data_IF_387410172493
#
_entry.id   IF_387410172493
#
_cell.length_a   1.000
_cell.length_b   1.000
_cell.length_c   1.000
_cell.angle_alpha   90.00
_cell.angle_beta   90.00
_cell.angle_gamma   90.00
#
_symmetry.space_group_name_H-M   'P 1'
#
loop_
_entity.id
_entity.type
_entity.pdbx_description
1 polymer ?
#
# COMPACT_ATOMS: atom_id res chain seq x y z
N UNK A 1 -10.89 41.48 29.50
CA UNK A 1 -11.67 41.25 28.52
C UNK A 1 -11.04 40.32 27.62
N UNK A 2 -11.68 39.54 27.46
CA UNK A 2 -11.36 38.06 26.76
C UNK A 2 -10.39 37.69 25.82
N UNK A 3 -9.69 36.73 26.51
CA UNK A 3 -8.69 35.62 26.35
C UNK A 3 -9.83 35.02 24.91
N UNK A 4 -8.72 34.67 24.01
CA UNK A 4 -8.78 33.96 22.41
C UNK A 4 -7.61 32.97 22.20
N UNK A 5 -7.71 32.17 22.51
CA UNK A 5 -7.13 31.50 21.28
C UNK A 5 -5.54 30.35 21.09
N UNK A 6 -4.57 30.26 21.92
CA UNK A 6 -3.23 29.36 21.61
C UNK A 6 -4.40 28.22 22.23
N UNK A 7 -4.62 27.56 21.15
CA UNK A 7 -4.66 26.01 21.39
C UNK A 7 -4.20 25.43 20.11
N UNK A 8 -3.21 24.10 20.06
CA UNK A 8 -3.45 23.12 19.52
C UNK A 8 -2.42 23.15 18.54
N UNK A 9 -1.68 24.08 17.90
CA UNK A 9 -0.26 24.24 17.53
C UNK A 9 0.53 22.76 18.36
N UNK A 10 0.58 21.69 18.56
CA UNK A 10 2.19 20.84 18.05
C UNK A 10 2.83 21.52 17.48
N UNK A 11 4.21 21.80 17.82
CA UNK A 11 5.25 22.17 16.94
C UNK A 11 4.58 21.39 15.30
N UNK A 12 5.10 22.05 14.45
CA UNK A 12 4.18 21.11 13.15
C UNK A 12 6.10 20.77 13.11
N UNK A 13 7.14 19.80 13.41
CA UNK A 13 8.06 19.35 12.92
C UNK A 13 8.33 20.03 11.59
N UNK A 14 9.58 20.88 11.31
CA UNK A 14 9.39 21.32 10.07
C UNK A 14 10.60 20.64 9.36
N UNK A 15 11.16 19.51 9.80
CA UNK A 15 11.49 18.49 9.38
C UNK A 15 10.82 17.29 8.53
N UNK A 16 9.51 17.76 8.65
CA UNK A 16 9.12 16.70 8.08
C UNK A 16 7.60 17.77 6.76
N UNK A 17 7.74 18.88 6.86
CA UNK A 17 7.32 19.86 6.17
C UNK A 17 8.26 20.54 4.99
N UNK A 18 7.29 21.04 3.52
CA UNK A 18 8.06 21.78 2.58
C UNK A 18 8.33 23.19 3.26
N UNK A 19 9.88 23.81 2.54
CA UNK A 19 9.64 24.86 2.83
C UNK A 19 8.36 26.43 2.78
N UNK A 20 8.06 25.86 1.39
CA UNK A 20 6.27 26.25 1.16
C UNK A 20 5.27 26.12 1.66
N UNK A 21 5.34 25.36 2.85
CA UNK A 21 4.43 24.79 3.54
C UNK A 21 4.82 25.54 5.39
N UNK A 22 5.77 25.23 5.42
CA UNK A 22 6.56 26.13 6.77
C UNK A 22 6.18 27.56 6.46
N UNK A 23 6.77 28.52 5.25
CA UNK A 23 5.76 29.62 5.09
C UNK A 23 4.91 30.10 4.65
N UNK A 24 3.76 28.81 5.13
CA UNK A 24 2.32 28.80 4.98
C UNK A 24 1.67 29.36 3.42
N UNK A 25 2.65 29.50 2.50
CA UNK A 25 2.26 29.72 1.25
C UNK A 25 2.03 28.11 0.45
N UNK A 26 1.81 27.38 1.07
CA UNK A 26 1.31 25.65 0.61
C UNK A 26 0.74 25.28 1.57
N UNK A 27 -0.18 24.80 1.60
CA UNK A 27 -1.12 23.65 2.25
C UNK A 27 -0.24 22.31 2.56
N UNK A 28 -0.89 22.84 4.24
CA UNK A 28 -0.16 21.29 5.20
C UNK A 28 -0.53 19.82 4.65
N UNK A 29 0.44 19.06 4.71
CA UNK A 29 0.32 17.43 4.03
C UNK A 29 -1.14 17.07 4.41
N UNK A 30 -1.98 16.57 4.26
CA UNK A 30 -3.31 16.21 5.05
C UNK A 30 -3.40 14.22 4.40
N UNK A 31 -4.16 13.96 4.66
CA UNK A 31 -4.07 12.38 4.47
C UNK A 31 -4.97 12.55 2.80
N UNK A 32 -4.76 11.53 2.05
CA UNK A 32 -5.59 11.75 0.91
C UNK A 32 -6.62 11.21 1.12
N UNK A 33 -7.65 11.63 -0.36
CA UNK A 33 -9.09 10.65 -0.25
C UNK A 33 -8.76 9.29 -0.77
N UNK A 34 -9.80 8.79 -0.46
CA UNK A 34 -9.98 7.68 -1.21
C UNK A 34 -9.96 7.27 -2.32
N UNK A 35 -10.02 6.30 -2.91
CA UNK A 35 -9.89 6.34 -4.73
C UNK A 35 -9.27 7.18 -5.37
N UNK A 36 -8.01 8.14 -5.01
CA UNK A 36 -7.43 8.87 -5.41
C UNK A 36 -5.81 8.74 -5.19
N UNK A 37 -5.11 9.37 -6.12
CA UNK A 37 -3.52 8.97 -5.78
C UNK A 37 -3.07 10.43 -6.01
N UNK A 38 -2.72 10.93 -5.27
CA UNK A 38 -2.11 12.50 -5.42
C UNK A 38 -1.35 12.39 -6.67
N UNK A 39 -0.75 13.79 -7.13
CA UNK A 39 0.48 13.81 -7.77
C UNK A 39 1.47 13.65 -7.33
N UNK A 40 2.00 14.05 -6.25
CA UNK A 40 2.91 13.53 -5.02
C UNK A 40 3.25 12.16 -5.04
N UNK A 41 1.89 11.27 -4.63
CA UNK A 41 2.42 9.57 -4.75
C UNK A 41 2.47 8.99 -5.70
N UNK A 42 2.38 9.77 -6.91
CA UNK A 42 2.44 8.98 -8.24
C UNK A 42 3.73 9.20 -9.02
N UNK A 43 4.17 10.49 -8.89
CA UNK A 43 6.16 11.06 -8.85
C UNK A 43 7.01 10.16 -8.25
N UNK A 44 6.39 10.04 -6.38
CA UNK A 44 7.28 9.24 -5.80
C UNK A 44 7.76 7.74 -5.96
N UNK A 45 6.00 7.39 -6.36
CA UNK A 45 5.68 5.79 -6.57
C UNK A 45 6.81 5.54 -8.09
N UNK A 46 6.14 6.26 -9.30
CA UNK A 46 7.12 6.63 -9.95
C UNK A 46 9.13 6.37 -10.44
N UNK A 47 9.37 7.75 -9.45
CA UNK A 47 10.75 7.07 -8.88
C UNK A 47 11.49 6.14 -8.60
N UNK A 48 10.39 5.76 -7.25
CA UNK A 48 10.78 4.10 -7.31
C UNK A 48 10.87 3.43 -7.91
N UNK A 49 9.76 3.13 -9.17
CA UNK A 49 9.77 1.62 -9.80
C UNK A 49 11.03 2.28 -11.13
N UNK A 50 10.90 3.70 -11.56
CA UNK A 50 11.79 3.77 -12.02
C UNK A 50 13.27 3.30 -12.16
N UNK A 51 14.03 4.00 -10.83
CA UNK A 51 15.19 3.45 -10.20
C UNK A 51 15.18 2.07 -9.45
N UNK A 52 14.61 1.17 -9.54
CA UNK A 52 14.75 -0.19 -9.96
C UNK A 52 14.70 -0.80 -11.24
N UNK A 53 14.18 0.03 -12.34
CA UNK A 53 14.35 -0.96 -13.52
C UNK A 53 16.06 -1.14 -13.97
N UNK A 54 16.51 -2.12 -14.58
CA UNK A 54 17.35 -2.57 -14.50
C UNK A 54 16.95 -2.96 -16.24
N UNK A 55 18.68 -2.14 -17.63
CA UNK A 55 18.45 -2.25 -18.74
C UNK A 55 20.36 -2.91 -18.71
N UNK A 56 19.83 -3.93 -19.17
CA UNK A 56 21.21 -4.21 -20.66
C UNK A 56 20.97 -4.45 -21.71
N UNK A 57 21.88 -3.72 -22.95
CA UNK A 57 21.62 -3.08 -24.57
C UNK A 57 20.53 -2.73 -24.67
N UNK A 58 19.82 -1.50 -23.31
CA UNK A 58 18.16 -0.99 -23.32
C UNK A 58 17.48 -1.78 -23.96
N UNK A 59 17.27 -2.95 -23.59
CA UNK A 59 16.43 -4.09 -23.26
C UNK A 59 16.26 -4.22 -21.34
N UNK A 60 14.78 -3.85 -21.13
CA UNK A 60 14.62 -4.74 -19.53
C UNK A 60 15.36 -5.59 -18.67
N UNK A 61 15.83 -6.15 -18.02
CA UNK A 61 16.30 -7.29 -17.32
C UNK A 61 16.28 -7.40 -15.98
N UNK A 62 16.61 -8.34 -15.67
CA UNK A 62 16.43 -9.10 -14.15
C UNK A 62 15.28 -9.40 -13.59
N UNK A 63 14.94 -9.22 -12.57
CA UNK A 63 13.37 -9.59 -12.11
C UNK A 63 12.38 -8.41 -12.58
N UNK A 64 11.80 -7.46 -13.18
CA UNK A 64 11.71 -6.67 -13.71
C UNK A 64 11.14 -7.06 -15.33
N UNK A 65 11.81 -7.34 -15.99
CA UNK A 65 11.82 -8.29 -17.31
C UNK A 65 10.49 -9.77 -16.85
N UNK A 66 10.90 -10.30 -16.04
CA UNK A 66 9.79 -11.09 -15.32
C UNK A 66 8.80 -10.77 -15.30
N UNK A 67 8.70 -10.26 -14.27
CA UNK A 67 7.61 -9.29 -13.33
C UNK A 67 6.17 -8.46 -14.69
N UNK A 68 7.49 -7.73 -15.37
CA UNK A 68 6.33 -6.83 -17.02
C UNK A 68 5.76 -8.17 -17.75
N UNK A 69 6.91 -9.13 -18.28
CA UNK A 69 6.24 -10.10 -19.28
C UNK A 69 5.26 -11.13 -18.56
N UNK A 70 5.01 -11.54 -17.42
CA UNK A 70 3.99 -11.84 -16.20
C UNK A 70 2.70 -11.14 -16.33
N UNK A 71 3.18 -10.01 -16.05
CA UNK A 71 1.89 -8.30 -16.00
C UNK A 71 1.43 -8.84 -17.63
N UNK A 72 2.31 -8.88 -18.66
CA UNK A 72 1.61 -8.77 -20.21
C UNK A 72 0.39 -9.71 -20.60
N UNK A 73 0.95 -10.94 -20.06
CA UNK A 73 0.50 -12.60 -20.29
C UNK A 73 -1.28 -12.32 -19.62
N UNK A 74 -0.47 -11.93 -17.92
CA UNK A 74 -1.66 -12.88 -17.02
C UNK A 74 -2.78 -11.45 -17.05
N UNK A 75 -2.29 -10.56 -17.11
CA UNK A 75 -3.38 -8.88 -16.77
C UNK A 75 -3.64 -8.20 -17.70
N UNK A 76 -3.12 -8.05 -18.97
CA UNK A 76 -3.41 -7.42 -20.25
C UNK A 76 -3.50 -9.01 -21.09
N UNK A 77 -4.21 -10.18 -20.71
CA UNK A 77 -3.99 -11.31 -21.66
C UNK A 77 -3.66 -10.63 -23.23
N UNK A 78 -2.50 -10.69 -23.38
CA UNK A 78 -1.88 -10.24 -24.54
C UNK A 78 -0.68 -11.92 -24.94
N UNK A 79 -0.70 -11.86 -26.13
CA UNK A 79 0.21 -12.85 -26.59
C UNK A 79 1.63 -12.60 -26.01
N UNK A 80 2.98 -13.54 -25.84
CA UNK A 80 4.45 -13.41 -25.04
C UNK A 80 5.15 -12.90 -26.27
N UNK A 81 5.02 -13.43 -27.51
CA UNK A 81 5.49 -12.82 -28.76
C UNK A 81 5.71 -11.34 -29.03
N UNK A 82 4.12 -10.65 -28.99
CA UNK A 82 3.74 -9.20 -28.44
C UNK A 82 4.44 -8.28 -27.52
N UNK A 83 5.38 -8.79 -26.43
CA UNK A 83 5.91 -8.36 -25.65
C UNK A 83 7.53 -7.94 -26.05
N UNK A 84 7.40 -6.59 -25.71
CA UNK A 84 8.49 -5.26 -26.16
C UNK A 84 9.24 -5.07 -25.12
N UNK A 85 10.74 -5.81 -24.85
CA UNK A 85 11.67 -5.57 -23.50
C UNK A 85 11.88 -4.15 -23.84
N UNK A 86 11.84 -3.37 -24.93
CA UNK A 86 13.32 -2.09 -24.75
C UNK A 86 12.89 -1.11 -24.07
N UNK A 87 13.62 -0.62 -23.70
CA UNK A 87 13.24 0.91 -23.04
C UNK A 87 12.50 1.82 -23.65
N UNK A 88 12.32 2.01 -25.28
CA UNK A 88 11.20 3.14 -25.18
C UNK A 88 9.79 2.36 -25.45
N UNK A 89 9.61 1.27 -25.21
CA UNK A 89 8.56 0.81 -25.07
C UNK A 89 8.10 0.44 -23.91
N UNK A 90 9.04 -0.39 -22.73
CA UNK A 90 8.54 -0.23 -21.37
C UNK A 90 8.28 0.63 -20.20
N UNK A 91 9.25 1.82 -20.19
CA UNK A 91 9.03 3.04 -19.58
C UNK A 91 7.79 4.03 -20.18
N UNK A 92 7.73 4.30 -21.07
CA UNK A 92 6.23 5.01 -21.54
C UNK A 92 4.89 4.25 -21.00
N UNK A 93 5.11 2.82 -21.46
CA UNK A 93 3.89 2.09 -20.68
C UNK A 93 3.93 2.39 -19.31
N UNK A 94 4.54 2.15 -19.00
CA UNK A 94 4.83 2.10 -17.15
C UNK A 94 4.37 3.61 -16.50
N UNK A 95 5.38 4.20 -16.94
CA UNK A 95 4.79 5.88 -17.00
C UNK A 95 3.53 6.03 -17.25
N UNK A 96 2.83 5.87 -18.00
CA UNK A 96 1.53 5.84 -18.53
C UNK A 96 0.70 5.44 -17.17
N UNK A 97 0.47 4.17 -16.83
CA UNK A 97 0.06 4.08 -16.30
C UNK A 97 0.03 4.40 -14.32
N UNK A 98 1.21 4.99 -14.51
CA UNK A 98 1.40 5.49 -12.92
C UNK A 98 1.24 7.02 -12.83
N UNK A 99 1.46 7.69 -14.00
CA UNK A 99 0.36 8.92 -13.93
C UNK A 99 -0.90 9.19 -14.61
N UNK A 100 -1.10 8.47 -15.64
CA UNK A 100 -2.81 8.27 -16.36
C UNK A 100 -3.53 7.71 -15.78
N UNK A 101 -3.12 6.32 -15.28
CA UNK A 101 -4.12 5.15 -14.69
C UNK A 101 -4.49 4.97 -13.45
N UNK A 102 -6.24 4.93 -13.54
CA UNK A 102 -7.01 4.99 -12.46
C UNK A 102 -6.11 4.51 -11.03
N UNK A 103 -6.60 4.63 -9.56
CA UNK A 103 -6.02 4.09 -8.72
C UNK A 103 -6.16 2.61 -8.40
N UNK A 104 -6.84 2.70 -8.79
CA UNK A 104 -7.26 0.35 -9.12
C UNK A 104 -6.37 0.03 -9.67
N UNK A 105 -5.70 0.51 -11.28
CA UNK A 105 -5.32 -0.23 -12.25
C UNK A 105 -3.75 0.02 -11.69
N UNK A 106 -3.24 0.93 -10.80
CA UNK A 106 -2.26 1.26 -10.12
C UNK A 106 -1.69 0.32 -8.68
N UNK A 107 -2.76 0.12 -7.89
CA UNK A 107 -2.53 -0.32 -6.68
C UNK A 107 -2.68 -1.88 -7.68
N UNK A 108 -3.64 -2.32 -8.57
CA UNK A 108 -3.46 -3.86 -8.90
C UNK A 108 -1.99 -4.31 -9.64
N UNK A 109 -1.28 -3.21 -10.29
CA UNK A 109 0.34 -3.66 -10.93
C UNK A 109 1.13 -3.51 -9.86
N UNK A 110 0.99 -2.33 -8.50
CA UNK A 110 2.01 -2.60 -7.55
C UNK A 110 2.03 -4.03 -6.84
N UNK A 111 0.33 -4.31 -6.54
CA UNK A 111 -0.04 -5.41 -5.83
C UNK A 111 0.38 -6.72 -6.74
N UNK A 112 0.31 -7.06 -7.86
CA UNK A 112 0.77 -7.75 -9.09
C UNK A 112 2.43 -8.03 -8.69
N UNK A 113 3.21 -7.00 -8.43
CA UNK A 113 4.50 -6.83 -8.90
C UNK A 113 5.04 -7.20 -7.43
N UNK A 114 4.55 -6.78 -6.39
CA UNK A 114 4.96 -7.10 -4.89
C UNK A 114 4.90 -8.73 -4.66
N UNK A 115 3.63 -9.64 -5.42
CA UNK A 115 3.38 -10.71 -4.81
C UNK A 115 4.30 -11.57 -5.77
N UNK A 116 4.75 -11.03 -6.97
CA UNK A 116 5.22 -11.92 -7.84
C UNK A 116 6.30 -12.87 -7.40
N UNK A 117 6.91 -13.75 -7.79
CA UNK A 117 8.11 -14.88 -7.02
C UNK A 117 9.57 -14.29 -7.15
N UNK A 118 9.63 -13.34 -8.42
CA UNK A 118 10.87 -12.54 -8.48
C UNK A 118 10.48 -11.25 -8.59
N UNK A 119 9.64 -10.84 -7.61
CA UNK A 119 9.72 -9.20 -7.14
C UNK A 119 10.66 -8.56 -6.80
N UNK A 120 11.35 -7.73 -7.35
CA UNK A 120 12.37 -6.42 -7.13
C UNK A 120 12.93 -6.91 -5.65
N UNK A 121 14.20 -6.82 -5.43
CA UNK A 121 14.56 -6.39 -4.03
C UNK A 121 14.15 -5.29 -3.24
N UNK A 122 13.66 -5.53 -2.06
CA UNK A 122 12.96 -4.15 -1.09
C UNK A 122 11.59 -3.45 -1.97
N UNK A 123 11.17 -4.05 -2.88
CA UNK A 123 10.20 -2.96 -3.66
C UNK A 123 9.20 -2.33 -2.96
N UNK A 124 8.61 -3.81 -1.59
CA UNK A 124 7.11 -3.31 -1.03
C UNK A 124 8.03 -2.48 0.17
N UNK A 125 9.20 -2.49 1.11
CA UNK A 125 9.51 -1.76 1.52
C UNK A 125 9.25 0.19 1.21
N UNK A 126 9.94 0.02 -0.11
CA UNK A 126 10.16 1.08 -0.56
C UNK A 126 8.58 1.69 -0.82
N UNK A 127 7.30 1.08 -1.73
CA UNK A 127 6.02 1.28 -2.21
C UNK A 127 5.48 1.67 -0.44
N UNK A 128 5.78 0.77 0.63
CA UNK A 128 5.28 1.68 2.02
C UNK A 128 5.82 2.70 2.35
N UNK A 129 7.25 3.00 2.53
CA UNK A 129 7.55 4.49 2.79
C UNK A 129 7.18 5.43 1.79
N UNK A 130 7.05 5.41 0.36
CA UNK A 130 6.24 6.46 -0.12
C UNK A 130 4.82 6.78 0.07
N UNK A 131 4.07 5.80 0.27
CA UNK A 131 2.92 5.87 0.75
C UNK A 131 2.90 6.53 2.08
N UNK A 132 3.35 6.04 3.24
CA UNK A 132 3.15 6.61 4.57
C UNK A 132 3.71 8.22 3.84
N UNK A 133 4.78 8.18 3.38
CA UNK A 133 5.69 9.61 3.25
C UNK A 133 4.66 10.93 2.83
N UNK A 134 3.90 10.25 1.70
CA UNK A 134 3.09 11.15 0.49
C UNK A 134 1.55 11.32 1.38
N UNK A 135 1.30 10.56 2.40
CA UNK A 135 -0.02 10.61 3.14
C UNK A 135 -1.25 10.01 2.38
N UNK A 136 -0.75 8.79 1.48
CA UNK A 136 -1.76 8.19 0.55
C UNK A 136 -2.81 7.34 1.42
N UNK A 137 -4.06 7.45 0.53
CA UNK A 137 -4.95 6.66 1.14
C UNK A 137 -5.36 5.58 1.67
N UNK A 138 -4.20 4.91 0.91
CA UNK A 138 -4.13 3.68 0.99
C UNK A 138 -2.22 3.02 1.46
N UNK A 139 -2.49 1.83 2.35
CA UNK A 139 -1.37 1.57 3.19
C UNK A 139 -0.84 0.12 2.25
N UNK A 140 0.29 -0.01 2.66
CA UNK A 140 0.49 -1.47 2.58
C UNK A 140 1.43 -2.23 3.71
N UNK A 141 0.78 -3.63 4.35
CA UNK A 141 1.20 -4.26 4.97
C UNK A 141 1.31 -5.63 4.55
N UNK A 142 2.79 -6.06 5.05
CA UNK A 142 3.15 -7.52 4.01
C UNK A 142 2.95 -6.68 2.78
N UNK A 143 2.37 -8.08 1.83
CA UNK A 143 1.91 -7.82 0.45
C UNK A 143 0.31 -7.53 0.14
N UNK A 144 -0.10 -7.10 0.74
CA UNK A 144 -1.77 -6.42 0.80
C UNK A 144 -1.67 -5.39 0.97
N UNK A 145 -2.59 -4.30 0.02
CA UNK A 145 -2.69 -2.82 0.35
C UNK A 145 -3.87 -2.91 0.99
N UNK A 146 -4.78 -1.80 1.79
CA UNK A 146 -5.67 -1.37 2.43
C UNK A 146 -5.83 -0.26 2.66
N UNK A 147 -7.24 0.24 2.55
CA UNK A 147 -7.73 1.41 2.66
C UNK A 147 -7.47 2.24 3.94
N UNK A 148 -6.95 3.50 4.29
CA UNK A 148 -6.62 4.07 5.39
C UNK A 148 -7.29 5.54 5.62
N UNK A 149 -8.11 5.43 6.74
CA UNK A 149 -9.04 7.32 6.83
C UNK A 149 -7.95 8.09 7.47
N UNK A 150 -7.75 7.46 8.86
CA UNK A 150 -6.81 8.19 9.87
C UNK A 150 -4.85 7.70 10.02
N UNK A 151 -4.34 8.01 10.44
CA UNK A 151 -2.79 7.61 11.41
C UNK A 151 -3.29 6.66 12.29
N UNK A 152 -4.33 6.58 12.89
CA UNK A 152 -4.57 6.21 13.95
C UNK A 152 -5.23 4.69 13.56
N UNK A 153 -5.70 4.85 12.70
CA UNK A 153 -6.41 3.29 12.25
C UNK A 153 -5.36 2.98 11.36
N UNK A 154 -4.67 3.61 10.62
CA UNK A 154 -3.11 2.97 10.11
C UNK A 154 -2.29 2.12 11.18
N UNK A 155 -1.82 2.75 12.80
CA UNK A 155 -1.17 2.13 13.62
C UNK A 155 -2.21 1.23 13.97
N UNK A 156 -3.07 1.30 14.18
CA UNK A 156 -3.69 -0.01 14.64
C UNK A 156 -4.43 -1.09 13.58
N UNK A 157 -4.36 -0.85 12.77
CA UNK A 157 -4.00 -2.11 12.03
C UNK A 157 -2.64 -2.26 11.38
N UNK A 158 -1.65 -2.00 11.45
CA UNK A 158 -0.07 -2.95 11.32
C UNK A 158 -0.22 -3.05 12.93
N UNK A 159 -0.31 -2.52 14.03
CA UNK A 159 -0.30 -3.58 14.96
C UNK A 159 -0.84 -5.05 15.25
N UNK A 160 -2.42 -4.86 14.92
CA UNK A 160 -2.88 -6.07 14.40
C UNK A 160 -2.71 -7.30 13.23
N UNK A 161 -1.54 -6.80 12.35
CA UNK A 161 -1.38 -7.50 11.47
C UNK A 161 0.70 -8.24 12.14
N UNK A 162 1.14 -7.45 13.09
CA UNK A 162 2.39 -7.34 13.93
C UNK A 162 1.73 -8.74 14.57
N UNK A 163 0.75 -8.48 15.52
CA UNK A 163 0.15 -9.55 16.94
C UNK A 163 -0.40 -10.93 16.48
N UNK A 164 -0.88 -10.90 14.87
CA UNK A 164 -1.24 -11.97 14.48
C UNK A 164 0.52 -12.56 13.54
N UNK A 165 1.38 -12.07 13.48
CA UNK A 165 2.50 -12.34 12.96
C UNK A 165 3.00 -14.04 13.05
N UNK A 166 2.79 -14.41 14.14
CA UNK A 166 3.53 -15.60 14.70
C UNK A 166 2.18 -16.59 14.79
N UNK A 167 0.81 -16.29 14.05
CA UNK A 167 -0.26 -17.09 13.83
C UNK A 167 -0.72 -17.05 12.55
N UNK A 168 -0.44 -18.31 12.09
CA UNK A 168 -0.33 -18.00 10.16
C UNK A 168 -2.26 -18.33 10.00
N UNK A 169 -3.56 -18.98 10.76
CA UNK A 169 -4.29 -18.84 10.71
C UNK A 169 -5.57 -16.77 11.06
N UNK A 170 -5.33 -16.72 11.81
CA UNK A 170 -5.36 -15.28 12.56
C UNK A 170 -4.69 -14.05 11.05
N UNK A 171 -3.23 -14.33 11.19
CA UNK A 171 -2.56 -13.48 10.22
C UNK A 171 -3.38 -13.83 8.17
N UNK A 172 -3.82 -15.03 8.33
CA UNK A 172 -4.70 -15.18 6.89
C UNK A 172 -6.27 -14.18 7.06
N UNK A 173 -6.63 -14.50 8.04
CA UNK A 173 -7.60 -14.03 7.84
C UNK A 173 -8.03 -12.09 8.08
N UNK A 174 -7.10 -11.64 8.63
CA UNK A 174 -6.53 -10.35 8.34
C UNK A 174 -6.33 -10.20 7.35
N UNK A 175 -5.36 -10.74 6.34
CA UNK A 175 -5.23 -10.66 4.89
C UNK A 175 -6.12 -10.20 4.26
N UNK A 176 -6.85 -11.82 4.22
CA UNK A 176 -8.27 -11.39 3.35
C UNK A 176 -9.45 -10.37 4.06
N UNK A 177 -9.42 -9.64 5.20
CA UNK A 177 -9.74 -8.85 5.81
C UNK A 177 -9.60 -7.49 5.35
N UNK A 178 -8.50 -7.35 5.06
CA UNK A 178 -7.46 -6.08 4.19
C UNK A 178 -7.95 -6.48 2.76
N UNK A 179 -8.31 -7.30 2.11
CA UNK A 179 -8.06 -7.18 0.52
C UNK A 179 -9.56 -7.11 0.64
N UNK A 180 -10.69 -7.79 0.70
CA UNK A 180 -12.15 -7.56 0.90
C UNK A 180 -12.39 -5.92 1.05
N UNK A 181 -11.85 -4.99 2.34
CA UNK A 181 -11.98 -3.67 2.53
C UNK A 181 -11.30 -3.11 1.27
N UNK A 182 -10.64 -3.44 0.27
CA UNK A 182 -9.67 -2.38 -0.60
C UNK A 182 -10.99 -2.67 -1.83
N UNK A 183 -11.93 -3.59 -2.16
CA UNK A 183 -12.42 -3.61 -2.96
C UNK A 183 -14.07 -3.38 -2.86
N UNK A 184 -13.72 -2.44 -1.59
CA UNK A 184 -15.38 -2.52 -0.72
C UNK A 184 -16.20 -3.19 -0.50
N UNK A 185 -15.90 -4.97 0.08
CA UNK A 185 -16.38 -5.58 0.60
C UNK A 185 -16.50 -5.52 1.93
N UNK A 186 -17.61 -4.96 2.57
CA UNK A 186 -17.22 -4.47 3.70
C UNK A 186 -18.27 -5.80 4.70
N UNK A 187 -18.93 -6.40 4.08
CA UNK A 187 -19.00 -7.68 4.98
C UNK A 187 -18.30 -8.65 5.00
N UNK A 188 -18.08 -9.07 4.20
CA UNK A 188 -17.07 -10.13 4.12
C UNK A 188 -15.47 -9.80 4.82
N UNK A 189 -15.24 -8.36 4.71
CA UNK A 189 -14.28 -7.95 5.52
C UNK A 189 -14.63 -7.89 7.32
N UNK A 190 -15.86 -7.63 7.45
CA UNK A 190 -16.11 -7.67 8.81
C UNK A 190 -15.98 -9.48 9.10
N UNK A 191 -16.68 -10.10 8.15
CA UNK A 191 -16.64 -11.63 8.75
C UNK A 191 -15.20 -12.15 8.65
N UNK A 192 -14.31 -11.66 7.75
CA UNK A 192 -12.77 -12.14 7.93
C UNK A 192 -12.07 -11.58 9.00
N UNK A 193 -12.09 -10.06 9.65
CA UNK A 193 -11.83 -9.50 10.97
C UNK A 193 -11.96 -11.23 12.46
N UNK A 194 -13.88 -10.92 12.46
CA UNK A 194 -14.33 -11.78 13.25
C UNK A 194 -13.60 -13.74 13.13
N UNK A 195 -13.23 -13.92 12.23
CA UNK A 195 -12.70 -15.16 11.64
C UNK A 195 -11.35 -15.09 12.77
N UNK A 196 -10.30 -13.91 12.39
CA UNK A 196 -9.07 -13.38 12.85
C UNK A 196 -9.20 -13.70 14.46
N UNK A 197 -10.09 -12.67 14.66
CA UNK A 197 -10.33 -12.34 16.20
C UNK A 197 -10.29 -14.15 16.81
N UNK A 198 -11.27 -14.82 16.23
CA UNK A 198 -11.96 -16.31 16.90
C UNK A 198 -10.36 -17.15 16.14
N UNK A 199 -9.50 -16.79 15.67
CA UNK A 199 -8.43 -18.12 15.93
C UNK A 199 -7.59 -17.59 16.96
N UNK A 200 -7.40 -16.20 17.15
CA UNK A 200 -6.61 -15.91 18.65
C UNK A 200 -7.05 -16.73 19.91
N UNK A 201 -8.43 -16.40 19.63
CA UNK A 201 -8.86 -16.53 20.69
C UNK A 201 -9.11 -18.25 21.27
N UNK A 202 -8.99 -19.19 20.19
CA UNK A 202 -8.98 -20.23 20.64
C UNK A 202 -7.18 -20.91 20.78
N UNK A 203 -6.70 -20.26 20.40
CA UNK A 203 -5.25 -20.41 20.49
C UNK A 203 -4.35 -20.35 22.07
N UNK A 204 -5.68 -18.84 22.44
CA UNK A 204 -5.38 -18.50 23.85
C UNK A 204 -5.79 -18.91 25.11
N UNK A 205 -6.53 -19.58 24.53
CA UNK A 205 -7.90 -20.74 25.53
C UNK A 205 -8.39 -21.63 24.77
N UNK A 206 -7.70 -23.37 24.96
CA UNK A 206 -7.60 -24.66 23.88
C UNK A 206 -8.69 -24.75 24.77
N UNK A 207 -9.59 -25.43 24.27
CA UNK A 207 -10.87 -26.02 24.91
C UNK A 207 -12.09 -25.30 26.11
N UNK A 208 -12.06 -24.08 26.20
CA UNK A 208 -13.58 -23.17 26.55
C UNK A 208 -14.19 -22.48 25.81
N UNK A 209 -15.33 -22.74 25.46
CA UNK A 209 -15.84 -22.57 24.72
C UNK A 209 -16.72 -20.57 24.87
N UNK A 210 -16.12 -20.22 26.16
CA UNK A 210 -16.31 -19.23 26.66
C UNK A 210 -15.18 -18.15 26.33
N UNK A 211 -15.37 -16.59 26.08
CA UNK A 211 -14.48 -15.92 26.66
C UNK A 211 -14.62 -15.69 28.42
N UNK A 212 -13.54 -15.36 28.84
CA UNK A 212 -13.79 -15.13 30.24
C UNK A 212 -14.27 -13.49 30.26
N UNK A 213 -14.80 -12.90 31.48
CA UNK A 213 -15.67 -11.58 31.29
C UNK A 213 -14.77 -10.49 31.68
N UNK A 214 -14.31 -9.17 30.73
CA UNK A 214 -13.43 -8.56 30.58
C UNK A 214 -13.36 -7.88 31.87
N UNK A 215 -11.61 -7.71 32.20
CA UNK A 215 -12.04 -6.86 33.46
C UNK A 215 -12.03 -5.81 33.64
#
# INVERSE_FOLDING_TARGET
MFYAFQTGAHLLDRTQITFGQAEGVSPLPSQQQLKTVSPETRAALWALIHGNLTFFQRQISGEWAVVLRDWHVTREFKAIDEFLEGYESVVPKLKNLIFNGTYVEIFDFLQFAIRHRKHPYRLDEGIAYNLTRTKAAYRLEGNTFFPVQSEEDAATVSRAFRDAAGHRGALQHLKNSAEAATVNEWAESITQSVHAVEAISKLLAPGTNTLRPAP
#
